data_IF_013018697777
#
_entry.id   IF_013018697777
#
_cell.length_a   1.000
_cell.length_b   1.000
_cell.length_c   1.000
_cell.angle_alpha   90.00
_cell.angle_beta   90.00
_cell.angle_gamma   90.00
#
_symmetry.space_group_name_H-M   'P 1'
#
loop_
_entity.id
_entity.type
_entity.pdbx_description
1 polymer ?
#
# COMPACT_ATOMS: atom_id res chain seq x y z
N UNK A 1 -74.57 -28.38 -15.97
CA UNK A 1 -73.36 -28.35 -14.97
C UNK A 1 -73.77 -27.46 -14.00
N UNK A 2 -73.77 -27.74 -12.41
CA UNK A 2 -74.62 -26.92 -11.52
C UNK A 2 -73.46 -26.22 -11.02
N UNK A 3 -74.25 -25.07 -10.76
CA UNK A 3 -73.65 -23.84 -9.98
C UNK A 3 -72.28 -24.39 -8.96
N UNK A 4 -72.95 -24.85 -8.44
CA UNK A 4 -72.05 -25.51 -6.82
C UNK A 4 -70.67 -26.38 -7.71
N UNK A 5 -70.73 -27.14 -8.82
CA UNK A 5 -69.94 -27.93 -9.44
C UNK A 5 -68.80 -26.92 -10.31
N UNK A 6 -69.16 -26.04 -10.62
CA UNK A 6 -68.12 -24.70 -11.03
C UNK A 6 -67.43 -23.90 -9.77
N UNK A 7 -68.29 -23.55 -8.90
CA UNK A 7 -67.45 -22.73 -7.78
C UNK A 7 -66.41 -23.67 -7.26
N UNK A 8 -66.84 -25.31 -7.06
CA UNK A 8 -65.67 -26.27 -6.40
C UNK A 8 -64.43 -26.26 -7.62
N UNK A 9 -64.83 -26.28 -8.37
CA UNK A 9 -63.89 -26.03 -9.91
C UNK A 9 -62.56 -24.84 -9.71
N UNK A 10 -63.46 -24.07 -9.52
CA UNK A 10 -62.75 -22.25 -9.45
C UNK A 10 -61.55 -22.81 -8.28
N UNK A 11 -62.24 -23.08 -7.18
CA UNK A 11 -61.67 -23.43 -5.76
C UNK A 11 -60.46 -24.15 -6.01
N UNK A 12 -60.54 -25.26 -6.58
CA UNK A 12 -59.25 -25.87 -6.82
C UNK A 12 -58.80 -25.89 -7.79
N UNK A 13 -58.86 -24.98 -8.90
CA UNK A 13 -57.92 -24.68 -9.35
C UNK A 13 -57.42 -23.04 -8.74
N UNK A 14 -57.71 -22.58 -7.98
CA UNK A 14 -57.00 -21.37 -7.33
C UNK A 14 -56.18 -21.91 -6.16
N UNK A 15 -56.82 -23.09 -5.67
CA UNK A 15 -55.94 -23.66 -4.29
C UNK A 15 -54.58 -24.74 -5.30
N UNK A 16 -54.76 -25.10 -6.00
CA UNK A 16 -53.79 -25.64 -7.35
C UNK A 16 -52.22 -24.71 -7.83
N UNK A 17 -53.41 -23.52 -8.17
CA UNK A 17 -52.64 -22.64 -8.73
C UNK A 17 -51.75 -21.77 -6.98
N UNK A 18 -51.80 -21.78 -6.12
CA UNK A 18 -51.31 -21.06 -5.14
C UNK A 18 -50.35 -22.07 -5.02
N UNK A 19 -50.63 -23.61 -4.32
CA UNK A 19 -49.18 -24.01 -4.35
C UNK A 19 -48.27 -24.12 -5.32
N UNK A 20 -48.79 -24.46 -6.36
CA UNK A 20 -47.99 -24.23 -7.45
C UNK A 20 -46.46 -22.80 -7.14
N UNK A 21 -47.19 -21.44 -6.66
CA UNK A 21 -47.17 -20.43 -6.50
C UNK A 21 -45.59 -20.57 -5.44
N UNK A 22 -46.07 -21.40 -4.34
CA UNK A 22 -45.53 -21.50 -3.08
C UNK A 22 -43.98 -22.48 -3.77
N UNK A 23 -44.38 -23.61 -3.90
CA UNK A 23 -43.14 -24.45 -4.45
C UNK A 23 -42.18 -23.63 -5.37
N UNK A 24 -42.64 -22.98 -6.30
CA UNK A 24 -41.69 -22.16 -7.15
C UNK A 24 -41.28 -21.28 -6.55
N UNK A 25 -42.16 -20.15 -5.44
CA UNK A 25 -40.56 -19.74 -4.73
C UNK A 25 -39.75 -20.17 -3.24
N UNK A 26 -41.08 -21.62 -3.33
CA UNK A 26 -39.43 -22.11 -2.49
C UNK A 26 -38.14 -23.00 -2.88
N UNK A 27 -38.58 -23.37 -4.37
CA UNK A 27 -37.57 -23.68 -5.30
C UNK A 27 -36.71 -22.75 -5.87
N UNK A 28 -37.21 -21.45 -5.80
CA UNK A 28 -35.81 -20.29 -6.35
C UNK A 28 -35.53 -19.93 -5.39
N UNK A 29 -36.24 -19.63 -4.21
CA UNK A 29 -35.08 -19.28 -3.11
C UNK A 29 -34.23 -20.57 -2.46
N UNK A 30 -34.21 -21.85 -3.13
CA UNK A 30 -33.25 -23.03 -2.31
C UNK A 30 -32.47 -22.77 -3.46
N UNK A 31 -32.57 -22.79 -5.17
CA UNK A 31 -31.08 -21.46 -5.79
C UNK A 31 -30.86 -21.12 -5.71
N UNK A 32 -31.21 -19.62 -5.24
CA UNK A 32 -30.71 -18.44 -4.63
C UNK A 32 -29.75 -18.62 -3.67
N UNK A 33 -30.06 -19.74 -2.71
CA UNK A 33 -29.50 -19.61 -1.52
C UNK A 33 -28.22 -20.71 -1.56
N UNK A 34 -28.27 -21.76 -2.47
CA UNK A 34 -27.09 -22.59 -2.49
C UNK A 34 -26.91 -23.01 -4.09
N UNK A 35 -26.74 -22.26 -4.54
CA UNK A 35 -26.49 -21.68 -5.84
C UNK A 35 -25.48 -20.12 -6.15
N UNK A 36 -26.17 -19.58 -6.20
CA UNK A 36 -26.30 -17.42 -6.37
C UNK A 36 -25.61 -17.11 -5.85
N UNK A 37 -25.71 -17.72 -4.13
CA UNK A 37 -24.81 -16.68 -3.25
C UNK A 37 -23.31 -17.29 -2.84
N UNK A 38 -23.28 -18.92 -3.11
CA UNK A 38 -21.95 -19.75 -2.74
C UNK A 38 -20.92 -18.72 -4.54
N UNK A 39 -21.92 -18.56 -5.68
CA UNK A 39 -21.31 -18.62 -6.76
C UNK A 39 -20.72 -16.85 -6.49
N UNK A 40 -21.59 -15.82 -6.09
CA UNK A 40 -21.23 -14.66 -5.89
C UNK A 40 -20.07 -14.64 -4.96
N UNK A 41 -20.25 -15.06 -3.69
CA UNK A 41 -19.32 -14.89 -2.92
C UNK A 41 -17.57 -15.85 -3.49
N UNK A 42 -17.91 -16.69 -4.20
CA UNK A 42 -16.46 -17.30 -4.80
C UNK A 42 -16.16 -15.72 -5.71
N UNK A 43 -16.93 -15.45 -6.70
CA UNK A 43 -16.68 -14.65 -7.56
C UNK A 43 -15.93 -12.99 -6.85
N UNK A 44 -16.73 -12.81 -6.00
CA UNK A 44 -15.87 -11.77 -4.70
C UNK A 44 -14.67 -11.57 -4.09
N UNK A 45 -14.25 -13.03 -4.09
CA UNK A 45 -13.38 -13.63 -2.93
C UNK A 45 -12.00 -13.44 -4.42
N UNK A 46 -12.57 -13.94 -5.44
CA UNK A 46 -11.93 -14.27 -7.13
C UNK A 46 -11.35 -12.79 -7.39
N UNK A 47 -12.20 -11.65 -7.43
CA UNK A 47 -11.95 -10.46 -8.05
C UNK A 47 -10.94 -9.74 -6.75
N UNK A 48 -11.19 -9.97 -5.18
CA UNK A 48 -10.42 -9.49 -4.08
C UNK A 48 -8.85 -10.31 -4.75
N UNK A 49 -8.57 -11.03 -4.85
CA UNK A 49 -7.27 -12.34 -4.91
C UNK A 49 -6.32 -11.91 -6.01
N UNK A 50 -7.36 -11.12 -7.33
CA UNK A 50 -6.83 -10.79 -8.62
C UNK A 50 -6.73 -9.50 -8.80
N UNK A 51 -6.80 -8.59 -7.66
CA UNK A 51 -6.84 -7.51 -7.77
C UNK A 51 -5.06 -7.14 -8.09
N UNK A 52 -4.39 -6.48 -8.87
CA UNK A 52 -3.42 -6.23 -9.41
C UNK A 52 -2.67 -5.08 -8.07
N UNK A 53 -1.92 -5.25 -7.03
CA UNK A 53 -1.54 -3.96 -6.25
C UNK A 53 -1.48 -2.52 -6.94
N UNK A 54 -2.41 -1.64 -6.60
CA UNK A 54 -1.98 -0.65 -7.87
C UNK A 54 -1.13 0.31 -6.80
N UNK A 55 -0.27 -0.33 -7.56
CA UNK A 55 1.03 0.75 -7.14
C UNK A 55 0.99 1.41 -8.24
N UNK A 56 1.04 3.02 -8.30
CA UNK A 56 1.47 3.73 -8.70
C UNK A 56 2.74 3.39 -8.90
N UNK A 57 3.25 3.60 -10.32
CA UNK A 57 4.63 3.49 -10.40
C UNK A 57 5.18 4.83 -10.17
N UNK A 58 6.08 5.08 -8.79
CA UNK A 58 6.94 6.16 -8.97
C UNK A 58 7.59 6.35 -9.49
N UNK A 59 7.53 7.53 -10.76
CA UNK A 59 8.48 8.37 -11.98
C UNK A 59 9.33 8.57 -10.82
N UNK A 60 10.75 8.60 -11.39
CA UNK A 60 12.30 8.90 -10.83
C UNK A 60 12.17 10.03 -11.56
N UNK A 61 12.61 10.87 -10.58
CA UNK A 61 12.83 12.59 -11.25
C UNK A 61 14.32 12.89 -11.25
N UNK A 62 14.97 13.55 -12.46
CA UNK A 62 16.32 13.97 -12.51
C UNK A 62 16.90 14.39 -11.49
N UNK A 63 15.99 15.05 -10.75
CA UNK A 63 16.49 15.55 -9.15
C UNK A 63 16.41 13.98 -8.19
N UNK A 64 16.09 13.23 -8.39
CA UNK A 64 16.19 11.81 -7.59
C UNK A 64 18.09 11.72 -6.95
N UNK A 65 17.97 11.43 -5.58
CA UNK A 65 19.06 10.80 -5.25
C UNK A 65 18.98 9.42 -5.31
N UNK A 66 19.69 8.85 -6.12
CA UNK A 66 19.30 7.17 -7.11
C UNK A 66 20.76 6.95 -6.11
N UNK A 67 20.57 5.67 -5.18
CA UNK A 67 21.80 4.46 -5.46
C UNK A 67 21.80 3.20 -6.06
N UNK A 68 22.25 2.77 -6.46
CA UNK A 68 22.34 1.25 -7.34
C UNK A 68 22.08 1.50 -8.87
N UNK A 69 22.49 0.86 -9.80
CA UNK A 69 22.43 0.86 -10.73
C UNK A 69 21.76 -0.65 -11.85
N UNK A 70 21.13 -1.45 -11.19
CA UNK A 70 21.08 -2.30 -11.81
C UNK A 70 20.17 -2.29 -12.87
N UNK A 71 19.92 -3.51 -13.87
CA UNK A 71 19.14 -3.32 -14.78
C UNK A 71 17.56 -3.59 -15.00
N UNK A 72 16.96 -2.46 -14.77
CA UNK A 72 14.96 -3.05 -14.33
C UNK A 72 15.20 -3.29 -12.93
N UNK A 73 15.28 -2.54 -11.62
CA UNK A 73 15.39 -2.79 -10.55
C UNK A 73 14.28 -2.69 -9.98
N UNK A 74 14.15 -3.25 -8.72
CA UNK A 74 13.53 -2.97 -7.90
C UNK A 74 13.38 -1.73 -7.46
N UNK A 75 12.18 -0.53 -7.40
CA UNK A 75 12.70 0.86 -6.92
C UNK A 75 12.53 0.82 -5.24
N UNK A 76 13.05 0.68 -4.50
CA UNK A 76 12.81 1.09 -2.73
C UNK A 76 13.02 2.94 -2.71
N UNK A 77 12.12 3.65 -3.10
CA UNK A 77 11.63 4.71 -2.85
C UNK A 77 11.19 5.03 -1.36
N UNK A 78 12.22 5.52 -0.37
CA UNK A 78 12.51 6.35 0.97
C UNK A 78 11.88 7.70 1.05
N UNK A 79 10.42 7.87 1.78
CA UNK A 79 11.12 9.56 2.42
C UNK A 79 11.47 9.25 3.77
N UNK A 80 12.22 9.64 3.46
CA UNK A 80 12.86 10.06 5.25
C UNK A 80 13.12 11.66 5.83
N UNK A 81 13.61 11.26 7.14
CA UNK A 81 13.86 12.81 7.90
C UNK A 81 14.97 11.90 8.61
N UNK A 82 15.88 12.96 8.37
CA UNK A 82 17.60 12.51 9.17
C UNK A 82 17.55 13.05 10.45
N UNK A 83 16.36 13.38 11.39
CA UNK A 83 16.31 13.60 12.71
C UNK A 83 15.24 12.73 13.56
N UNK A 84 14.91 11.69 12.42
CA UNK A 84 13.53 11.01 12.72
C UNK A 84 14.10 9.45 13.24
N UNK A 85 14.61 9.17 14.78
CA UNK A 85 14.96 7.63 15.41
C UNK A 85 14.70 6.48 14.55
N UNK A 86 13.17 6.80 13.58
CA UNK A 86 13.11 5.47 13.20
C UNK A 86 13.27 5.15 11.51
N UNK A 87 13.69 6.49 11.04
CA UNK A 87 13.77 6.56 9.66
C UNK A 87 15.88 6.46 10.11
N UNK A 88 16.44 6.43 11.22
CA UNK A 88 17.64 6.28 11.35
C UNK A 88 18.03 4.52 11.62
N UNK A 89 16.64 4.03 12.29
CA UNK A 89 16.63 2.49 12.53
C UNK A 89 16.14 2.27 10.88
N UNK A 90 15.70 2.44 10.05
CA UNK A 90 15.17 1.84 9.21
C UNK A 90 16.73 2.08 7.58
N UNK A 91 17.29 3.14 7.89
CA UNK A 91 18.42 3.20 7.09
C UNK A 91 19.32 2.12 7.94
N UNK A 92 19.61 1.87 8.69
CA UNK A 92 20.77 0.56 9.36
C UNK A 92 19.99 -0.13 8.93
N UNK A 93 19.04 -0.98 8.65
CA UNK A 93 18.58 -1.94 8.48
C UNK A 93 18.73 -1.90 6.77
N UNK A 94 18.53 -0.77 5.97
CA UNK A 94 18.61 -1.02 4.50
C UNK A 94 20.43 -1.25 4.16
N UNK A 95 21.33 -0.48 4.74
CA UNK A 95 22.53 -0.74 4.85
C UNK A 95 23.42 -1.73 5.08
N UNK A 96 23.12 -2.44 6.25
CA UNK A 96 23.06 -3.85 6.11
C UNK A 96 22.24 -4.81 5.27
N UNK A 97 21.32 -4.30 4.87
CA UNK A 97 20.75 -5.44 3.40
C UNK A 97 21.44 -5.17 2.17
N UNK A 98 21.70 -3.68 1.90
CA UNK A 98 22.37 -2.89 0.54
C UNK A 98 23.10 -3.89 -0.22
N UNK A 99 24.37 -4.71 0.84
CA UNK A 99 25.70 -5.68 0.06
C UNK A 99 24.43 -7.43 -1.11
N UNK A 100 23.17 -7.40 0.04
CA UNK A 100 22.34 -8.52 -0.78
C UNK A 100 21.62 -8.24 -2.19
N UNK A 101 21.00 -6.75 -1.89
CA UNK A 101 20.05 -6.90 -2.92
C UNK A 101 20.67 -5.67 -4.02
N UNK A 102 21.39 -4.94 -3.92
CA UNK A 102 22.25 -4.04 -4.86
C UNK A 102 21.96 -4.50 -6.41
N UNK A 103 22.45 -5.82 -6.26
CA UNK A 103 21.93 -6.20 -7.74
C UNK A 103 20.60 -6.19 -8.60
N UNK A 104 19.78 -6.36 -7.87
CA UNK A 104 18.24 -6.55 -7.98
C UNK A 104 17.30 -5.32 -7.67
N UNK A 105 17.68 -4.23 -7.11
CA UNK A 105 17.46 -2.76 -6.24
C UNK A 105 18.12 -1.61 -6.58
N UNK A 106 17.31 -0.64 -6.50
CA UNK A 106 17.67 0.86 -6.48
C UNK A 106 17.37 1.43 -5.03
N UNK A 107 17.76 2.34 -4.66
CA UNK A 107 17.21 2.88 -3.42
C UNK A 107 17.07 4.13 -3.94
N UNK A 108 16.08 5.15 -4.10
CA UNK A 108 15.22 6.57 -4.29
C UNK A 108 15.22 7.09 -2.87
N UNK A 109 16.31 8.13 -2.73
CA UNK A 109 15.77 8.81 -1.90
C UNK A 109 15.29 10.16 -1.72
N UNK A 110 14.37 10.44 -0.82
CA UNK A 110 13.71 11.66 -0.85
C UNK A 110 13.25 12.32 0.41
N UNK A 111 13.53 13.72 0.71
CA UNK A 111 13.47 14.55 1.91
C UNK A 111 12.36 14.58 2.08
N UNK A 112 11.95 13.96 3.48
CA UNK A 112 10.60 14.22 4.08
C UNK A 112 10.62 14.98 5.88
N UNK A 113 11.33 16.57 6.06
CA UNK A 113 12.04 16.83 7.32
C UNK A 113 11.07 17.48 7.65
N UNK A 114 10.49 16.94 9.35
CA UNK A 114 9.02 17.19 9.66
C UNK A 114 9.56 18.08 10.61
N UNK A 115 9.74 19.31 10.65
CA UNK A 115 10.23 20.59 11.38
C UNK A 115 9.22 20.90 12.30
N UNK A 116 8.43 20.63 12.18
CA UNK A 116 7.44 20.75 13.33
C UNK A 116 7.78 19.84 14.85
N UNK A 117 8.60 18.45 14.85
CA UNK A 117 8.75 17.88 15.55
C UNK A 117 10.74 18.04 15.73
N UNK A 118 11.33 17.93 14.05
CA UNK A 118 12.60 17.49 14.11
C UNK A 118 13.22 19.30 14.07
N UNK A 119 13.65 19.87 15.29
CA UNK A 119 14.22 21.23 15.16
C UNK A 119 15.19 21.07 13.65
N UNK A 120 16.10 20.14 13.30
CA UNK A 120 17.25 20.00 12.74
C UNK A 120 16.80 19.38 11.52
N UNK A 121 16.10 18.61 11.27
CA UNK A 121 16.12 17.95 10.03
C UNK A 121 16.07 18.64 9.21
N UNK A 122 15.38 20.03 8.87
CA UNK A 122 15.97 20.66 7.34
C UNK A 122 17.20 21.16 6.97
N UNK A 123 18.05 21.58 8.53
CA UNK A 123 19.47 21.89 8.32
C UNK A 123 20.14 20.75 7.87
N UNK A 124 19.84 19.87 8.22
CA UNK A 124 20.31 17.92 7.89
C UNK A 124 20.33 17.89 6.85
N UNK A 125 18.88 18.05 6.17
CA UNK A 125 18.91 17.81 4.83
C UNK A 125 19.63 18.62 3.78
N UNK A 126 19.60 20.27 4.40
CA UNK A 126 20.59 20.86 2.95
C UNK A 126 21.87 20.66 3.12
N UNK A 127 22.80 20.15 4.34
CA UNK A 127 23.42 19.87 4.41
C UNK A 127 24.11 18.38 3.23
N UNK A 128 23.03 17.72 3.06
CA UNK A 128 22.73 16.29 2.50
C UNK A 128 22.88 16.83 0.84
N UNK A 129 22.17 18.04 0.40
CA UNK A 129 21.94 18.55 -0.61
C UNK A 129 23.25 19.38 -1.10
N UNK A 130 23.59 19.97 0.01
CA UNK A 130 25.40 20.77 -0.63
C UNK A 130 26.03 19.91 -0.86
N UNK A 131 26.24 18.63 -0.58
CA UNK A 131 27.48 17.45 -0.42
C UNK A 131 26.86 16.72 -1.29
N UNK A 132 25.53 16.91 -2.24
CA UNK A 132 25.37 16.38 -3.16
C UNK A 132 25.27 17.23 -4.72
N UNK A 133 26.01 18.05 -4.17
CA UNK A 133 26.26 19.12 -5.62
C UNK A 133 27.99 19.26 -5.70
N UNK A 134 28.45 18.35 -4.62
CA UNK A 134 29.65 17.93 -5.05
C UNK A 134 29.87 16.03 -5.28
N UNK A 135 28.98 15.75 -5.71
CA UNK A 135 28.67 13.91 -5.88
C UNK A 135 29.13 13.43 -4.66
N UNK A 136 28.63 13.77 -3.64
CA UNK A 136 28.86 13.38 -2.19
C UNK A 136 27.42 13.25 -1.28
N UNK A 137 26.41 13.30 -2.14
CA UNK A 137 25.39 13.24 -0.87
C UNK A 137 25.12 11.67 -0.73
N UNK A 138 25.70 10.59 -0.90
CA UNK A 138 25.37 9.31 0.16
C UNK A 138 26.01 9.27 1.09
N UNK A 139 27.48 9.64 0.61
CA UNK A 139 28.48 9.80 1.72
C UNK A 139 27.78 10.81 3.16
N UNK A 140 26.92 12.00 2.93
CA UNK A 140 26.58 12.64 3.96
C UNK A 140 25.40 12.04 4.28
N UNK A 141 24.41 11.19 3.83
CA UNK A 141 23.40 10.80 4.14
C UNK A 141 23.72 9.53 5.04
N UNK A 142 24.59 8.70 4.41
CA UNK A 142 25.00 7.86 5.52
C UNK A 142 26.01 8.41 6.64
N UNK A 143 26.82 9.10 6.77
CA UNK A 143 27.22 10.36 8.10
C UNK A 143 26.12 10.79 9.21
N UNK A 144 25.30 11.73 8.33
CA UNK A 144 23.95 11.98 9.22
C UNK A 144 23.17 11.21 9.49
N UNK A 145 22.88 10.07 9.02
CA UNK A 145 22.10 8.86 9.88
C UNK A 145 22.74 7.91 10.62
N UNK A 146 24.68 7.95 10.88
CA UNK A 146 25.25 7.22 11.58
C UNK A 146 25.49 7.92 13.03
N UNK A 147 25.45 9.39 12.91
CA UNK A 147 26.02 10.62 13.70
C UNK A 147 24.63 11.09 14.52
N UNK A 148 23.71 10.32 14.43
CA UNK A 148 22.12 11.11 14.06
C UNK A 148 22.04 11.11 15.92
N UNK A 149 22.48 10.21 16.72
CA UNK A 149 22.37 9.86 17.91
C UNK A 149 23.20 11.05 19.37
N UNK A 150 24.33 12.01 17.82
CA UNK A 150 24.88 12.95 18.78
C UNK A 150 24.09 14.65 18.25
N UNK A 151 24.32 14.65 16.69
CA UNK A 151 23.76 15.94 16.40
C UNK A 151 22.55 16.12 16.81
N UNK A 152 21.53 15.07 17.04
CA UNK A 152 20.12 15.31 16.98
C UNK A 152 19.80 15.79 18.09
N UNK A 153 20.91 16.20 19.35
CA UNK A 153 20.61 16.48 20.36
C UNK A 153 20.96 17.99 20.46
N UNK A 154 21.76 18.47 19.67
CA UNK A 154 22.62 19.75 19.75
C UNK A 154 21.85 21.02 19.99
N UNK A 155 22.30 22.21 20.33
CA UNK A 155 21.47 23.14 20.18
C UNK A 155 21.27 23.97 18.60
N UNK A 156 22.71 23.38 18.19
CA UNK A 156 22.81 23.83 16.74
C UNK A 156 23.98 22.59 16.15
N UNK A 157 23.43 23.07 14.64
CA UNK A 157 24.37 21.67 14.08
C UNK A 157 25.45 22.33 12.88
N UNK A 158 25.22 22.95 12.94
CA UNK A 158 26.27 23.46 11.90
C UNK A 158 27.97 23.42 12.06
N UNK A 159 28.16 23.01 12.87
CA UNK A 159 29.44 22.43 13.61
C UNK A 159 29.95 21.55 13.51
N UNK A 160 28.93 20.44 13.11
CA UNK A 160 28.58 18.94 12.89
C UNK A 160 29.16 18.67 11.65
N UNK A 161 28.69 19.22 10.62
CA UNK A 161 28.43 19.01 9.06
C UNK A 161 29.66 20.02 8.25
N UNK A 162 30.50 20.68 8.89
CA UNK A 162 31.40 21.84 8.14
C UNK A 162 32.34 21.06 8.30
#
# INVERSE_FOLDING_TARGET
>A
MSKREQQRKIKEQKQQAAKKRENVKGLASRIFLFAFLPLLVFFTVYILLNQDPVYSTIEIADNDHVRGTGNNPVNIVVYADFQCPACATEHQTLYRLWPSISDQSQIIFRHFPVTNTHQHAWSASLYAEAAGKQNKFWEMHDYVFATQPVWSRLSTVENEFD
#
